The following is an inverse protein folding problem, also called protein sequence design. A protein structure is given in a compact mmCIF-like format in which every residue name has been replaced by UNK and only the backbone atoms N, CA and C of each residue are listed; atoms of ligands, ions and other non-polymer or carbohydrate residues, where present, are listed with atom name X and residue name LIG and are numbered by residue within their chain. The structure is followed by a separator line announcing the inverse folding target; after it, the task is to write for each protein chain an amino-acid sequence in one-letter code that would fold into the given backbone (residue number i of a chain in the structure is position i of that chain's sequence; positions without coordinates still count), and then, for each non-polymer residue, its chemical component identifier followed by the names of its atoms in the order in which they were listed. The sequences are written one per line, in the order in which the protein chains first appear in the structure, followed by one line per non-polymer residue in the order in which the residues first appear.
data_IF_152841191357
#
_entry.id   IF_152841191357
#
_cell.length_a   1.000
_cell.length_b   1.000
_cell.length_c   1.000
_cell.angle_alpha   90.00
_cell.angle_beta   90.00
_cell.angle_gamma   90.00
#
_symmetry.space_group_name_H-M   'P 1'
#
loop_
_entity.id
_entity.type
_entity.pdbx_description
1 polymer ?
#
# COMPACT_ATOMS: atom_id res chain seq x y z
N UNK A 1 -8.90 5.72 -2.13
CA UNK A 1 -7.85 3.95 -2.01
C UNK A 1 -8.53 4.10 -0.78
N UNK A 2 -9.16 2.91 -0.30
CA UNK A 2 -9.79 2.31 0.68
C UNK A 2 -8.81 2.35 2.27
N UNK A 3 -7.57 1.58 1.99
CA UNK A 3 -6.60 1.67 2.71
C UNK A 3 -5.28 2.50 2.89
N UNK A 4 -4.84 3.05 3.46
CA UNK A 4 -3.40 3.63 3.24
C UNK A 4 -2.83 3.77 4.60
N UNK A 5 -1.51 3.92 4.38
CA UNK A 5 -0.82 3.45 5.74
C UNK A 5 0.40 4.91 5.70
N UNK A 6 0.24 6.01 6.63
CA UNK A 6 0.47 7.46 6.13
C UNK A 6 1.32 8.08 7.26
N UNK A 7 2.35 8.74 7.36
CA UNK A 7 3.12 9.02 8.68
C UNK A 7 2.60 10.49 8.95
N UNK A 8 2.22 10.51 9.69
CA UNK A 8 1.44 12.12 10.39
C UNK A 8 0.46 11.95 11.67
N UNK A 9 0.68 13.10 12.06
CA UNK A 9 -0.15 13.21 13.25
C UNK A 9 -1.73 12.90 13.62
N UNK A 10 -2.41 12.03 14.48
CA UNK A 10 -3.74 11.61 14.30
C UNK A 10 -4.46 12.34 14.64
N UNK A 11 -3.78 13.53 15.69
CA UNK A 11 -4.78 14.46 16.16
C UNK A 11 -4.69 15.82 15.33
N UNK A 12 -4.25 15.78 14.25
CA UNK A 12 -3.91 17.00 13.07
C UNK A 12 -4.64 15.94 11.98
N UNK A 13 -5.84 14.62 11.68
CA UNK A 13 -5.99 13.84 10.39
C UNK A 13 -7.10 14.50 10.43
N UNK A 14 -7.74 14.87 8.83
CA UNK A 14 -9.34 15.51 8.66
C UNK A 14 -10.14 14.38 8.35
N UNK A 15 -10.32 13.90 8.95
CA UNK A 15 -11.14 12.21 9.17
C UNK A 15 -12.72 12.49 9.68
N UNK A 16 -13.45 11.63 9.00
CA UNK A 16 -14.59 11.72 9.87
C UNK A 16 -14.65 10.98 11.57
N UNK A 17 -13.51 10.11 11.81
CA UNK A 17 -13.48 9.61 13.13
C UNK A 17 -11.77 9.15 13.36
N UNK A 18 -11.53 9.03 14.37
CA UNK A 18 -9.91 9.25 15.05
C UNK A 18 -10.26 8.10 15.29
N UNK A 19 -8.82 6.95 15.60
CA UNK A 19 -9.43 5.71 17.08
C UNK A 19 -8.19 5.91 17.68
N UNK A 20 -8.47 5.93 19.31
CA UNK A 20 -7.50 6.31 20.40
C UNK A 20 -7.22 4.83 20.86
N UNK A 21 -6.12 4.78 21.08
CA UNK A 21 -5.68 3.30 21.61
C UNK A 21 -5.86 3.79 23.04
N UNK A 22 -6.96 3.64 23.77
CA UNK A 22 -7.28 4.20 24.95
C UNK A 22 -6.84 2.30 26.06
N UNK A 23 -6.84 3.41 27.54
CA UNK A 23 -6.93 2.33 28.42
C UNK A 23 -8.37 1.98 28.75
N UNK A 24 -8.38 0.53 29.46
CA UNK A 24 -9.82 -0.09 30.19
C UNK A 24 -10.66 1.40 30.88
N UNK A 25 -9.78 2.15 31.59
CA UNK A 25 -10.72 3.40 32.16
C UNK A 25 -11.43 4.44 31.48
N UNK A 26 -10.95 4.60 30.15
CA UNK A 26 -10.94 5.97 28.75
C UNK A 26 -10.56 6.98 29.67
N UNK A 27 -9.97 7.40 30.99
CA UNK A 27 -10.36 8.30 31.80
C UNK A 27 -8.38 9.22 30.91
N UNK A 28 -7.60 8.76 29.96
CA UNK A 28 -6.86 9.27 29.38
C UNK A 28 -5.46 8.49 30.19
N UNK A 29 -4.41 8.89 29.48
CA UNK A 29 -2.88 8.25 29.97
C UNK A 29 -1.96 9.01 29.16
N UNK A 30 -0.90 7.81 28.66
CA UNK A 30 0.17 8.10 28.13
C UNK A 30 0.39 8.21 26.25
N UNK A 31 1.20 8.47 25.53
CA UNK A 31 1.24 8.30 24.15
C UNK A 31 0.59 8.41 23.30
N UNK A 32 -0.08 8.31 22.37
CA UNK A 32 -1.79 8.88 21.63
C UNK A 32 -2.95 9.50 22.38
N UNK A 33 -2.97 8.34 23.11
CA UNK A 33 -4.16 8.94 24.32
C UNK A 33 -4.02 10.22 24.45
N UNK A 34 -2.84 10.15 25.89
CA UNK A 34 -2.52 11.65 26.15
C UNK A 34 -2.66 12.66 25.18
N UNK A 35 -2.48 12.49 23.73
CA UNK A 35 -1.89 13.81 23.12
C UNK A 35 -3.18 13.81 21.95
N UNK A 36 -4.25 12.82 21.97
CA UNK A 36 -5.86 12.86 21.85
C UNK A 36 -6.55 13.67 22.81
N UNK A 37 -6.57 13.36 23.93
CA UNK A 37 -7.03 13.78 25.02
C UNK A 37 -6.89 15.40 25.30
N UNK A 38 -5.63 15.97 25.39
CA UNK A 38 -4.97 17.08 25.23
C UNK A 38 -5.25 18.01 24.23
N UNK A 39 -5.38 17.74 22.68
CA UNK A 39 -5.90 18.59 21.79
C UNK A 39 -7.17 17.92 21.76
N UNK A 40 -7.99 17.18 22.12
CA UNK A 40 -9.67 17.15 22.54
C UNK A 40 -10.29 18.55 23.67
N UNK A 41 -9.23 18.71 24.03
CA UNK A 41 -9.91 19.59 25.43
C UNK A 41 -10.85 18.86 26.39
N UNK A 42 -10.59 19.38 28.02
CA UNK A 42 -11.34 18.66 28.63
C UNK A 42 -12.99 17.84 28.81
N UNK A 43 -13.71 18.60 27.51
CA UNK A 43 -15.25 18.43 27.48
C UNK A 43 -14.93 16.54 27.38
N UNK A 44 -13.82 16.26 26.12
CA UNK A 44 -13.51 14.57 25.80
C UNK A 44 -13.37 13.66 27.47
N UNK A 45 -12.99 14.18 28.36
CA UNK A 45 -12.92 13.55 29.26
C UNK A 45 -14.35 13.68 30.06
N UNK A 46 -15.14 14.46 30.38
CA UNK A 46 -16.49 14.36 30.83
C UNK A 46 -17.27 13.46 30.31
N UNK A 47 -16.91 13.15 28.58
CA UNK A 47 -17.51 12.43 27.93
C UNK A 47 -17.43 10.72 28.42
N UNK A 48 -16.08 10.44 27.86
CA UNK A 48 -15.35 9.54 28.72
C UNK A 48 -15.93 8.53 29.87
N UNK A 49 -15.98 9.90 31.27
CA UNK A 49 -16.30 9.26 32.39
C UNK A 49 -18.18 8.46 32.24
N UNK A 50 -18.76 9.57 31.70
CA UNK A 50 -20.15 8.69 31.38
C UNK A 50 -19.99 7.36 30.70
N UNK A 51 -19.19 7.03 29.96
CA UNK A 51 -18.59 6.02 29.61
C UNK A 51 -18.54 4.62 30.40
N UNK A 52 -18.57 4.91 31.46
CA UNK A 52 -17.59 3.73 32.67
C UNK A 52 -16.82 2.76 31.82
N UNK A 53 -15.69 3.56 31.57
CA UNK A 53 -14.75 2.22 31.29
C UNK A 53 -15.26 1.43 29.81
N UNK A 54 -14.20 0.96 29.38
CA UNK A 54 -14.36 0.00 28.24
C UNK A 54 -13.65 -1.32 28.45
N UNK A 55 -14.22 -2.59 27.90
CA UNK A 55 -13.32 -3.86 27.85
C UNK A 55 -12.35 -4.47 27.11
N UNK A 56 -11.18 -4.68 27.56
CA UNK A 56 -10.08 -5.36 26.19
C UNK A 56 -10.59 -6.25 25.49
N UNK A 57 -10.67 -5.71 24.09
CA UNK A 57 -11.53 -6.74 22.76
C UNK A 57 -12.33 -5.53 22.17
N UNK A 58 -13.02 -4.19 23.13
CA UNK A 58 -14.10 -3.43 22.57
C UNK A 58 -13.75 -1.72 22.28
N UNK A 59 -14.43 -1.27 21.75
CA UNK A 59 -14.99 0.13 21.69
C UNK A 59 -15.73 0.78 21.84
N UNK A 60 -15.29 2.23 22.54
CA UNK A 60 -16.68 3.00 22.36
C UNK A 60 -16.18 4.54 21.63
N UNK A 61 -17.62 4.87 21.30
CA UNK A 61 -17.18 6.29 20.38
C UNK A 61 -17.72 7.49 21.12
N UNK A 62 -17.47 8.71 21.24
CA UNK A 62 -17.39 10.33 21.80
C UNK A 62 -17.27 10.95 20.49
N UNK A 63 -17.42 12.49 21.01
CA UNK A 63 -16.81 13.22 19.79
C UNK A 63 -16.16 14.11 20.20
N UNK A 64 -15.37 14.33 18.69
CA UNK A 64 -14.61 14.93 18.60
C UNK A 64 -13.89 16.17 19.22
N UNK A 65 -14.59 17.03 19.59
CA UNK A 65 -14.30 18.33 20.29
C UNK A 65 -13.87 18.98 19.71
N UNK A 66 -12.23 19.30 19.94
CA UNK A 66 -11.56 20.76 19.22
C UNK A 66 -10.56 20.14 18.32
N UNK A 67 -10.90 18.35 17.93
CA UNK A 67 -9.92 17.77 16.62
C UNK A 67 -11.08 18.16 15.64
N UNK A 68 -10.23 18.17 14.46
CA UNK A 68 -10.45 18.10 13.45
C UNK A 68 -11.09 17.21 12.83
N UNK A 69 -11.96 16.38 13.82
CA UNK A 69 -13.07 15.20 13.27
C UNK A 69 -14.07 15.11 14.19
N UNK A 70 -14.99 14.84 13.27
CA UNK A 70 -16.46 14.48 13.94
C UNK A 70 -16.45 13.64 15.44
N UNK A 71 -16.27 12.53 15.54
CA UNK A 71 -15.45 11.19 16.57
C UNK A 71 -14.14 10.86 16.70
N UNK A 72 -14.22 10.26 17.92
CA UNK A 72 -12.96 9.89 18.79
C UNK A 72 -13.56 7.95 19.23
N UNK A 73 -13.09 7.12 18.82
CA UNK A 73 -13.53 5.29 18.79
C UNK A 73 -12.37 5.33 19.84
N UNK A 74 -12.51 5.05 21.03
CA UNK A 74 -11.68 4.55 21.92
C UNK A 74 -11.92 2.73 22.17
N UNK A 75 -10.66 2.36 21.50
CA UNK A 75 -10.24 1.15 21.58
C UNK A 75 -9.71 0.51 22.35
N UNK A 76 -9.65 -0.76 23.24
CA UNK A 76 -9.06 -0.84 24.50
C UNK A 76 -8.63 -2.29 24.49
N UNK A 77 -7.02 -2.24 23.52
CA UNK A 77 -6.48 -3.10 22.93
C UNK A 77 -5.61 -3.89 24.05
N UNK A 78 -5.44 -4.83 23.75
CA UNK A 78 -4.48 -6.33 24.53
C UNK A 78 -3.41 -5.47 25.06
N UNK A 79 -2.87 -5.96 26.28
CA UNK A 79 -1.18 -6.10 26.92
C UNK A 79 -1.02 -7.09 26.48
N UNK A 80 0.31 -6.93 25.73
CA UNK A 80 1.30 -8.21 25.22
C UNK A 80 1.77 -8.88 26.54
N UNK A 81 1.37 -10.49 26.29
CA UNK A 81 2.19 -11.32 27.38
C UNK A 81 2.57 -12.52 26.71
N UNK A 82 3.17 -12.40 25.17
CA UNK A 82 3.45 -13.34 24.20
C UNK A 82 2.59 -14.16 23.63
N UNK A 83 1.36 -13.65 23.50
CA UNK A 83 0.80 -14.51 22.47
C UNK A 83 -0.21 -15.34 22.70
N UNK A 84 -0.03 -15.89 23.76
CA UNK A 84 -0.81 -17.45 24.59
C UNK A 84 -1.83 -17.17 25.21
N UNK A 85 -2.75 -15.92 25.56
CA UNK A 85 -3.46 -15.26 26.17
C UNK A 85 -4.76 -14.87 25.56
N UNK A 86 -4.59 -14.86 24.13
CA UNK A 86 -5.88 -14.63 23.19
C UNK A 86 -5.77 -12.98 22.77
N UNK A 87 -4.29 -12.35 22.85
CA UNK A 87 -4.16 -10.65 22.25
C UNK A 87 -4.19 -11.02 20.92
N UNK A 88 -4.19 -11.68 20.17
CA UNK A 88 -4.31 -11.93 18.75
C UNK A 88 -5.79 -11.62 18.78
N UNK A 89 -6.90 -12.14 18.86
CA UNK A 89 -8.29 -12.12 19.37
C UNK A 89 -8.64 -10.86 19.56
N UNK A 90 -8.37 -10.58 20.74
CA UNK A 90 -8.59 -9.33 20.94
C UNK A 90 -7.97 -8.27 20.53
N UNK A 91 -7.09 -7.83 19.85
CA UNK A 91 -6.85 -7.07 18.94
C UNK A 91 -7.61 -6.96 17.68
N UNK A 92 -8.17 -7.68 17.04
CA UNK A 92 -8.75 -8.16 15.76
C UNK A 92 -10.01 -7.55 16.10
N UNK A 93 -10.45 -8.42 17.31
CA UNK A 93 -12.42 -7.66 17.87
C UNK A 93 -12.11 -5.99 18.17
N UNK A 94 -11.02 -5.31 18.51
CA UNK A 94 -10.59 -3.93 18.60
C UNK A 94 -10.85 -2.84 17.12
N UNK A 95 -9.95 -4.01 16.24
CA UNK A 95 -10.42 -3.30 14.65
C UNK A 95 -11.51 -3.42 14.56
N UNK A 96 -12.40 -4.24 14.58
CA UNK A 96 -13.79 -5.05 14.19
C UNK A 96 -14.58 -4.00 14.90
N UNK A 97 -14.94 -4.06 15.92
CA UNK A 97 -15.44 -3.28 16.98
C UNK A 97 -15.01 -1.29 16.71
N UNK A 98 -14.51 -1.27 16.72
CA UNK A 98 -14.10 0.32 15.80
C UNK A 98 -14.62 0.75 14.37
N UNK A 99 -14.43 -0.38 13.40
CA UNK A 99 -14.72 -0.03 11.98
C UNK A 99 -16.70 -0.39 12.65
N UNK A 100 -16.48 -1.11 12.76
CA UNK A 100 -18.47 -1.00 12.92
C UNK A 100 -18.76 0.11 13.28
N UNK A 101 -18.24 0.73 14.64
CA UNK A 101 -18.67 1.76 15.15
C UNK A 101 -18.79 3.20 14.17
N UNK A 102 -17.52 3.05 13.65
CA UNK A 102 -17.82 4.00 12.40
C UNK A 102 -19.16 3.87 11.57
N UNK A 103 -18.88 2.80 10.97
CA UNK A 103 -20.18 2.39 10.07
C UNK A 103 -21.37 2.90 10.47
N UNK A 104 -21.60 2.68 11.54
CA UNK A 104 -22.94 3.19 12.02
C UNK A 104 -23.46 4.14 12.54
N UNK A 105 -22.48 4.60 12.67
CA UNK A 105 -22.38 6.45 12.66
C UNK A 105 -22.29 6.94 11.58
N UNK A 106 -22.22 6.90 10.64
CA UNK A 106 -21.72 7.00 9.05
C UNK A 106 -20.63 7.60 8.46
N UNK A 107 -19.68 7.40 9.22
CA UNK A 107 -18.22 7.74 9.08
C UNK A 107 -17.48 6.94 7.62
N UNK A 108 -17.55 8.30 6.81
CA UNK A 108 -16.77 7.79 5.26
C UNK A 108 -15.29 7.30 4.95
N UNK A 109 -14.32 8.24 6.52
CA UNK A 109 -13.22 7.89 6.57
C UNK A 109 -13.27 7.99 8.33
N UNK A 110 -11.81 6.76 8.54
CA UNK A 110 -11.32 7.04 9.68
C UNK A 110 -9.70 6.74 9.64
N UNK A 111 -9.14 7.11 10.93
CA UNK A 111 -7.79 6.69 11.30
C UNK A 111 -7.41 6.11 12.78
N UNK A 112 -6.74 5.20 12.39
CA UNK A 112 -6.23 4.17 13.39
C UNK A 112 -5.02 3.96 13.81
N UNK A 113 -4.41 4.54 14.92
CA UNK A 113 -2.66 4.24 15.34
C UNK A 113 -2.72 3.35 14.86
N UNK A 114 -1.66 2.54 15.44
CA UNK A 114 -1.01 0.73 15.48
C UNK A 114 -1.51 0.37 17.23
N UNK A 115 -2.78 0.16 17.23
CA UNK A 115 -3.44 -0.47 18.71
C UNK A 115 -2.31 -1.44 19.45
N UNK A 116 -1.93 -1.26 20.47
CA UNK A 116 -1.41 -2.40 21.31
C UNK A 116 0.25 -2.09 20.95
N UNK A 117 0.40 -1.34 20.17
CA UNK A 117 1.78 -1.83 19.83
C UNK A 117 3.34 -0.45 20.76
N UNK A 118 2.63 0.66 21.44
CA UNK A 118 3.60 1.21 21.74
C UNK A 118 3.49 0.53 23.89
N UNK A 119 2.78 1.55 24.67
CA UNK A 119 3.05 1.23 26.24
C UNK A 119 2.51 -0.74 26.48
N UNK A 120 1.85 -1.30 25.56
CA UNK A 120 0.91 -2.32 26.09
C UNK A 120 2.38 -3.63 25.20
N UNK A 121 3.28 -2.88 24.43
CA UNK A 121 4.08 -3.78 24.31
C UNK A 121 3.80 -4.74 22.83
N UNK A 122 2.83 -5.15 22.51
CA UNK A 122 2.15 -5.76 21.54
C UNK A 122 3.48 -5.80 20.18
N UNK A 123 4.10 -6.78 19.58
CA UNK A 123 5.37 -6.39 18.76
C UNK A 123 4.45 -5.78 17.87
N UNK A 124 5.51 -4.83 16.74
CA UNK A 124 5.01 -3.94 15.54
C UNK A 124 4.69 -4.42 14.68
N UNK A 125 5.32 -5.44 14.40
CA UNK A 125 5.24 -6.12 12.75
C UNK A 125 3.94 -7.06 12.90
N UNK A 126 3.55 -7.48 14.06
CA UNK A 126 2.69 -8.42 14.30
C UNK A 126 1.38 -7.73 13.99
N UNK A 127 1.26 -6.59 15.18
CA UNK A 127 -0.01 -5.38 15.21
C UNK A 127 -0.06 -4.98 14.05
N UNK A 128 1.02 -4.70 13.03
CA UNK A 128 0.62 -4.19 11.84
C UNK A 128 -0.30 -4.92 10.92
N UNK A 129 0.31 -6.12 10.77
CA UNK A 129 -0.39 -7.41 10.31
C UNK A 129 -1.64 -7.64 10.78
N UNK A 130 -2.11 -7.87 12.16
CA UNK A 130 -3.67 -7.44 12.25
C UNK A 130 -4.07 -6.66 11.97
N UNK A 131 -3.66 -5.29 11.82
CA UNK A 131 -4.05 -3.96 11.65
C UNK A 131 -5.20 -4.44 9.95
N UNK A 132 -3.88 -4.72 9.36
CA UNK A 132 -3.91 -4.46 7.67
C UNK A 132 -5.28 -5.82 7.36
N UNK A 133 -4.50 -7.25 7.56
CA UNK A 133 -5.81 -8.71 7.54
C UNK A 133 -7.14 -7.92 8.26
N UNK A 134 -7.27 -7.31 9.48
CA UNK A 134 -8.79 -7.12 9.69
C UNK A 134 -9.12 -6.02 9.32
N UNK A 135 -8.47 -4.71 9.05
CA UNK A 135 -9.18 -3.87 7.58
C UNK A 135 -9.32 -3.93 6.35
N UNK A 136 -8.64 -4.97 6.09
CA UNK A 136 -8.72 -5.11 4.65
C UNK A 136 -9.72 -6.27 4.13
N UNK A 137 -10.30 -6.89 5.31
CA UNK A 137 -11.20 -8.43 5.29
C UNK A 137 -12.62 -7.18 5.38
N UNK A 138 -12.79 -6.18 6.10
CA UNK A 138 -13.77 -5.10 6.55
C UNK A 138 -14.02 -4.49 5.13
N UNK A 139 -12.99 -4.08 4.37
CA UNK A 139 -12.90 -3.05 3.08
C UNK A 139 -13.62 -4.04 2.11
N UNK A 140 -13.39 -4.82 2.13
CA UNK A 140 -14.15 -6.35 0.80
C UNK A 140 -15.48 -6.03 1.10
N UNK A 141 -16.04 -5.94 2.10
CA UNK A 141 -17.74 -5.72 1.91
C UNK A 141 -18.39 -4.21 2.16
N UNK A 142 -17.28 -3.03 2.67
CA UNK A 142 -17.82 -2.02 3.04
C UNK A 142 -17.07 -0.96 2.13
N UNK A 143 -17.42 0.25 1.97
CA UNK A 143 -16.68 1.45 1.10
C UNK A 143 -16.69 2.14 2.22
N UNK A 144 -15.46 2.17 2.70
CA UNK A 144 -15.12 3.47 4.33
C UNK A 144 -13.59 3.40 3.52
N UNK A 145 -12.88 5.07 3.62
CA UNK A 145 -11.09 5.13 3.76
C UNK A 145 -11.15 5.18 4.97
N UNK A 146 -10.03 4.05 5.16
CA UNK A 146 -8.90 3.71 6.38
C UNK A 146 -7.96 4.30 6.62
N UNK A 147 -7.01 4.87 7.24
CA UNK A 147 -5.72 5.49 7.58
C UNK A 147 -5.31 4.39 8.55
N UNK A 148 -4.35 3.89 8.18
CA UNK A 148 -2.98 3.67 9.96
C UNK A 148 -2.24 4.54 9.81
N UNK A 149 -2.17 5.37 10.70
CA UNK A 149 -1.26 6.55 11.25
C UNK A 149 -0.10 6.08 12.07
N UNK A 150 1.43 6.28 11.47
CA UNK A 150 2.24 5.69 12.08
C UNK A 150 3.30 7.32 12.39
N UNK A 151 3.21 7.54 13.82
CA UNK A 151 4.15 8.98 14.15
C UNK A 151 5.71 8.59 14.04
N UNK A 152 6.11 7.93 14.42
CA UNK A 152 7.96 7.18 14.26
C UNK A 152 7.79 6.51 13.21
N UNK A 153 9.38 6.83 12.77
CA UNK A 153 9.58 5.66 11.42
C UNK A 153 9.93 4.84 12.72
N UNK A 154 10.70 4.54 13.25
CA UNK A 154 10.95 3.27 14.38
C UNK A 154 10.12 3.00 14.79
N UNK A 155 8.87 3.13 15.17
CA UNK A 155 7.58 2.34 14.97
C UNK A 155 7.15 1.12 14.31
N UNK A 156 8.28 1.07 13.18
CA UNK A 156 7.50 1.03 11.71
C UNK A 156 9.36 -0.41 11.40
N UNK A 157 8.86 -1.60 11.93
CA UNK A 157 10.45 -2.46 11.68
C UNK A 157 9.72 -3.82 10.75
N UNK A 158 9.83 -3.70 9.48
CA UNK A 158 9.89 -5.13 8.63
C UNK A 158 10.91 -5.90 9.69
N UNK A 159 9.91 -7.54 9.09
CA UNK A 159 11.00 -8.25 9.96
C UNK A 159 12.07 -8.74 9.86
N UNK A 160 13.22 -8.40 10.54
CA UNK A 160 14.71 -8.35 10.30
C UNK A 160 15.55 -9.46 9.39
N UNK A 161 14.56 -10.49 8.91
CA UNK A 161 14.69 -11.64 7.59
C UNK A 161 14.26 -10.68 6.60
N UNK A 162 13.33 -10.83 6.42
CA UNK A 162 12.46 -9.66 5.17
C UNK A 162 13.64 -8.72 4.58
N UNK A 163 13.66 -7.81 5.72
CA UNK A 163 14.92 -6.73 5.20
C UNK A 163 15.76 -6.56 5.08
N UNK A 164 16.64 -7.94 5.73
CA UNK A 164 17.97 -8.85 5.18
C UNK A 164 17.64 -9.38 3.24
N UNK A 165 16.99 -10.55 3.26
CA UNK A 165 16.62 -10.29 1.58
C UNK A 165 16.38 -9.76 0.57
N UNK A 166 15.28 -8.62 1.24
CA UNK A 166 15.53 -7.37 -0.18
C UNK A 166 16.38 -6.90 0.02
N UNK A 167 17.50 -6.60 0.65
CA UNK A 167 18.78 -6.05 0.84
C UNK A 167 19.51 -6.61 -0.69
N UNK A 168 20.15 -7.85 0.15
CA UNK A 168 20.73 -9.24 -0.17
C UNK A 168 19.98 -9.14 -2.00
N UNK A 169 18.93 -9.13 -2.65
CA UNK A 169 18.36 -9.03 -3.93
C UNK A 169 18.38 -7.71 -4.23
N UNK A 170 18.26 -6.75 -3.78
CA UNK A 170 18.84 -5.16 -4.28
C UNK A 170 20.66 -5.03 -4.90
N UNK A 171 21.16 -5.53 -3.57
CA UNK A 171 22.84 -5.66 -3.91
C UNK A 171 23.32 -6.81 -5.61
N UNK A 172 22.66 -8.33 -5.33
CA UNK A 172 22.35 -8.85 -6.68
C UNK A 172 22.46 -8.39 -8.04
N UNK A 173 21.04 -7.46 -7.95
CA UNK A 173 20.34 -7.12 -9.12
C UNK A 173 21.57 -5.58 -8.89
N UNK A 174 21.90 -4.98 -8.26
CA UNK A 174 23.10 -3.72 -8.58
C UNK A 174 24.28 -4.18 -9.33
N UNK A 175 25.00 -5.53 -8.77
CA UNK A 175 25.84 -5.97 -9.26
C UNK A 175 25.74 -6.73 -10.41
N UNK A 176 24.79 -7.36 -11.13
CA UNK A 176 24.62 -7.79 -12.06
C UNK A 176 24.15 -7.09 -13.23
N UNK A 177 23.92 -5.87 -13.17
CA UNK A 177 23.27 -5.35 -14.21
C UNK A 177 24.76 -3.86 -14.12
N UNK A 178 25.72 -4.06 -13.18
CA UNK A 178 26.98 -3.04 -13.52
C UNK A 178 27.73 -4.09 -13.97
N UNK A 179 28.26 -5.33 -13.92
CA UNK A 179 28.54 -6.10 -15.03
C UNK A 179 28.18 -6.24 -15.95
N UNK A 180 27.41 -6.69 -16.87
CA UNK A 180 27.20 -6.55 -18.23
C UNK A 180 27.32 -5.14 -18.77
N UNK A 181 27.05 -3.70 -18.10
CA UNK A 181 27.23 -2.74 -18.88
C UNK A 181 29.45 -2.37 -19.12
N UNK A 182 29.76 -2.94 -18.15
CA UNK A 182 31.46 -3.19 -18.10
C UNK A 182 31.80 -3.83 -19.52
N UNK A 183 31.15 -5.34 -19.53
CA UNK A 183 31.38 -5.98 -20.40
C UNK A 183 30.62 -5.90 -22.13
N UNK A 184 29.79 -4.81 -22.15
CA UNK A 184 28.79 -4.49 -23.53
C UNK A 184 29.73 -3.34 -23.27
N UNK A 185 30.29 -2.42 -22.55
CA UNK A 185 31.32 -1.18 -23.04
C UNK A 185 32.39 -1.96 -23.53
N UNK A 186 33.27 -2.48 -23.01
CA UNK A 186 34.42 -3.18 -23.55
C UNK A 186 34.41 -4.09 -25.24
N UNK A 187 33.00 -4.74 -25.20
CA UNK A 187 32.87 -5.07 -26.32
C UNK A 187 32.40 -4.22 -27.30
N UNK A 188 31.67 -2.99 -27.01
CA UNK A 188 31.27 -1.81 -28.17
C UNK A 188 33.08 -1.25 -28.24
N UNK A 189 33.71 -1.00 -27.19
CA UNK A 189 35.28 -0.63 -27.50
C UNK A 189 35.83 -1.10 -28.55
N UNK A 190 35.76 -2.77 -28.71
CA UNK A 190 36.48 -3.36 -29.04
C UNK A 190 35.62 -3.52 -30.64
N UNK A 191 34.57 -3.42 -30.99
CA UNK A 191 34.36 -3.82 -32.26
C UNK A 191 34.32 -2.20 -32.81
N UNK A 192 34.42 -1.12 -32.29
CA UNK A 192 34.55 0.39 -32.56
C UNK A 192 36.22 0.41 -33.40
N UNK A 193 36.84 -0.22 -32.51
CA UNK A 193 38.49 -0.54 -32.62
C UNK A 193 38.55 -1.75 -34.37
N UNK A 194 37.65 -2.20 -34.15
CA UNK A 194 37.61 -3.19 -35.33
C UNK A 194 36.96 -2.75 -36.62
N UNK A 195 36.15 -1.86 -36.75
CA UNK A 195 35.36 -0.57 -37.82
C UNK A 195 36.37 0.34 -38.25
N UNK A 196 37.66 0.12 -37.88
CA UNK A 196 38.49 1.19 -38.75
C UNK A 196 39.47 1.08 -39.78
N UNK A 197 38.94 -1.07 -40.22
CA UNK A 197 39.87 -1.50 -41.54
C UNK A 197 39.10 -2.46 -42.14
N UNK A 198 37.43 -2.61 -42.48
CA UNK A 198 36.90 -2.49 -43.44
C UNK A 198 36.06 -1.93 -44.39
N UNK A 199 36.30 -2.03 -45.74
CA UNK A 199 35.47 -1.66 -46.64
C UNK A 199 34.24 -1.69 -46.56
N UNK A 200 33.72 -0.67 -46.98
CA UNK A 200 31.95 -0.36 -46.90
C UNK A 200 31.62 -1.39 -48.19
N UNK A 201 30.58 -2.34 -47.28
CA UNK A 201 29.73 -3.08 -48.25
C UNK A 201 28.56 -2.06 -48.32
N UNK A 202 27.94 -2.12 -49.96
CA UNK A 202 27.16 -1.62 -50.31
C UNK A 202 25.53 -1.86 -49.35
N UNK A 203 25.00 -0.74 -48.97
CA UNK A 203 23.73 -0.42 -48.41
C UNK A 203 22.61 -1.66 -48.88
N UNK A 204 22.20 -2.23 -47.85
CA UNK A 204 20.91 -3.33 -47.98
C UNK A 204 19.45 -2.14 -48.52
N UNK A 205 19.11 -2.88 -49.89
CA UNK A 205 17.88 -1.82 -50.03
C UNK A 205 17.04 -1.78 -48.76
N UNK A 206 16.38 -0.42 -48.22
CA UNK A 206 15.68 -0.24 -46.73
C UNK A 206 14.28 -0.58 -47.65
N UNK A 207 13.48 -1.56 -46.76
CA UNK A 207 12.64 -2.00 -46.62
C UNK A 207 11.50 -0.37 -46.44
N UNK A 208 10.84 -0.49 -47.83
CA UNK A 208 9.66 0.76 -47.49
C UNK A 208 9.24 0.90 -45.60
N UNK A 209 9.05 1.97 -45.02
CA UNK A 209 8.67 2.02 -43.93
C UNK A 209 6.97 2.13 -44.55
N UNK A 210 6.56 1.46 -43.83
CA UNK A 210 5.23 1.66 -43.85
C UNK A 210 4.96 3.45 -43.49
N UNK A 211 3.73 4.28 -44.10
CA UNK A 211 3.18 5.13 -43.65
C UNK A 211 2.97 5.30 -42.67
N UNK A 212 3.35 6.38 -41.60
CA UNK A 212 2.54 6.98 -40.33
C UNK A 212 1.30 6.34 -40.11
N UNK A 213 0.53 6.49 -41.29
CA UNK A 213 -0.62 6.28 -41.18
C UNK A 213 -1.16 4.47 -40.72
N UNK A 214 -0.19 3.92 -41.49
CA UNK A 214 -0.15 2.69 -41.46
C UNK A 214 0.19 1.70 -40.47
N UNK A 215 1.27 2.63 -39.77
CA UNK A 215 1.69 2.56 -38.26
C UNK A 215 0.34 2.68 -37.18
N UNK A 216 -0.48 3.92 -37.27
CA UNK A 216 -1.18 4.63 -36.56
C UNK A 216 -2.23 3.43 -36.46
N UNK A 217 -2.59 2.94 -37.67
CA UNK A 217 -3.89 2.12 -37.40
C UNK A 217 -3.33 0.26 -37.00
N UNK A 218 -1.82 0.19 -36.54
CA UNK A 218 -1.63 -0.78 -35.93
C UNK A 218 -1.51 -0.37 -34.70
N UNK A 219 -2.05 0.09 -33.78
CA UNK A 219 -2.60 0.99 -32.16
C UNK A 219 -2.48 -0.49 -31.50
N UNK A 220 -2.01 -0.81 -30.48
CA UNK A 220 -2.34 -1.81 -29.88
C UNK A 220 -2.97 -2.03 -28.52
N UNK A 221 -3.56 -3.04 -27.80
CA UNK A 221 -4.62 -2.84 -27.06
C UNK A 221 -4.08 -1.64 -26.24
N UNK A 222 -4.94 -0.86 -25.38
CA UNK A 222 -5.17 0.71 -24.49
C UNK A 222 -4.91 -0.33 -23.26
N UNK A 223 -4.27 0.43 -21.93
CA UNK A 223 -3.98 -0.62 -21.05
C UNK A 223 -5.23 -0.99 -20.07
N UNK A 224 -6.27 0.15 -20.26
CA UNK A 224 -7.67 -0.11 -20.08
C UNK A 224 -8.82 -1.07 -20.20
N UNK A 225 -8.23 -1.58 -21.86
CA UNK A 225 -8.98 -2.23 -22.21
C UNK A 225 -7.90 -3.63 -21.86
N UNK A 226 -6.74 -3.56 -21.85
CA UNK A 226 -6.22 -4.97 -21.29
C UNK A 226 -6.36 -5.25 -19.98
N UNK A 227 -6.34 -4.42 -18.93
CA UNK A 227 -7.27 -4.52 -17.48
C UNK A 227 -8.38 -5.38 -17.38
N UNK A 228 -9.53 -4.46 -18.25
CA UNK A 228 -10.56 -5.49 -17.84
C UNK A 228 -10.55 -7.04 -18.40
N UNK A 229 -10.26 -7.12 -20.04
CA UNK A 229 -9.89 -8.57 -20.41
C UNK A 229 -9.54 -9.62 -19.23
N UNK A 230 -8.44 -8.60 -18.38
CA UNK A 230 -7.53 -9.60 -17.47
C UNK A 230 -8.61 -9.79 -16.17
N UNK A 231 -9.47 -8.48 -15.91
CA UNK A 231 -10.48 -8.83 -15.06
C UNK A 231 -11.45 -9.54 -15.08
N UNK A 232 -11.85 -9.96 -16.64
CA UNK A 232 -12.77 -11.31 -16.99
C UNK A 232 -12.33 -12.18 -16.96
N UNK A 233 -10.88 -12.30 -17.64
CA UNK A 233 -9.68 -13.77 -17.72
C UNK A 233 -9.98 -14.33 -16.14
N UNK A 234 -9.73 -13.63 -15.11
CA UNK A 234 -9.68 -13.79 -13.81
C UNK A 234 -11.01 -14.36 -13.04
N UNK A 235 -12.38 -14.00 -13.62
CA UNK A 235 -13.34 -14.40 -13.44
C UNK A 235 -13.94 -13.35 -12.21
N UNK A 236 -12.88 -12.18 -12.23
CA UNK A 236 -13.28 -11.23 -10.89
C UNK A 236 -14.09 -10.47 -11.56
N UNK A 237 -15.52 -9.89 -10.07
CA UNK A 237 -16.01 -8.60 -10.54
C UNK A 237 -15.03 -7.46 -10.50
N UNK A 238 -15.63 -6.27 -11.30
CA UNK A 238 -14.94 -5.06 -10.99
C UNK A 238 -14.63 -4.44 -9.60
N UNK A 239 -15.53 -4.73 -8.90
CA UNK A 239 -15.81 -4.47 -7.46
C UNK A 239 -14.31 -5.09 -6.25
N UNK A 240 -14.27 -6.37 -6.79
CA UNK A 240 -13.23 -7.24 -5.94
C UNK A 240 -11.56 -6.94 -6.44
N UNK A 241 -11.70 -6.36 -7.94
CA UNK A 241 -10.13 -5.85 -8.54
C UNK A 241 -9.98 -5.04 -7.96
N UNK A 242 -11.18 -3.36 -7.71
CA UNK A 242 -10.16 -2.20 -7.25
C UNK A 242 -10.06 -2.21 -5.89
N UNK A 243 -10.79 -3.17 -5.36
CA UNK A 243 -10.56 -3.26 -4.13
C UNK A 243 -9.49 -3.76 -3.18
N UNK A 244 -9.46 -5.14 -4.12
CA UNK A 244 -8.20 -5.73 -4.05
C UNK A 244 -6.82 -5.19 -4.41
N UNK A 245 -6.98 -4.46 -5.13
CA UNK A 245 -5.46 -3.34 -6.15
C UNK A 245 -5.28 -2.01 -5.02
N UNK A 246 -6.41 -2.32 -3.62
CA UNK A 246 -6.32 -0.80 -3.04
C UNK A 246 -6.89 0.41 -3.67
N UNK A 247 -7.46 0.69 -4.90
CA UNK A 247 -7.72 1.51 -5.64
C UNK A 247 -9.08 2.41 -5.00
N UNK A 248 -9.54 3.39 -5.34
CA UNK A 248 -10.84 4.19 -5.13
C UNK A 248 -12.05 3.92 -6.59
N UNK A 249 -13.34 3.87 -5.97
CA UNK A 249 -14.30 3.12 -7.47
C UNK A 249 -13.84 4.40 -8.32
N UNK A 250 -13.74 5.97 -8.01
CA UNK A 250 -14.06 6.95 -8.78
C UNK A 250 -12.75 6.61 -9.80
N UNK A 251 -11.37 6.52 -9.45
CA UNK A 251 -10.54 6.69 -10.07
C UNK A 251 -10.78 5.01 -11.23
N UNK A 252 -10.91 3.90 -10.66
CA UNK A 252 -11.60 3.00 -11.49
C UNK A 252 -12.57 2.98 -12.63
N UNK A 253 -13.76 4.04 -11.98
CA UNK A 253 -14.46 4.32 -12.73
C UNK A 253 -13.82 5.09 -14.12
N UNK A 254 -12.72 5.33 -13.80
CA UNK A 254 -12.16 6.80 -15.07
C UNK A 254 -11.44 5.89 -15.99
N UNK A 255 -11.18 4.48 -15.15
CA UNK A 255 -10.16 4.09 -15.60
C UNK A 255 -11.19 2.97 -17.12
N UNK A 256 -12.44 2.91 -16.51
CA UNK A 256 -13.39 1.93 -17.70
C UNK A 256 -14.15 2.61 -18.59
N UNK A 257 -14.39 3.89 -18.38
CA UNK A 257 -15.11 5.03 -18.66
C UNK A 257 -14.42 5.50 -20.65
N UNK A 258 -12.81 6.12 -19.85
CA UNK A 258 -11.75 6.30 -20.92
C UNK A 258 -10.84 5.27 -21.42
N UNK A 259 -10.73 4.77 -22.71
CA UNK A 259 -10.02 3.85 -23.22
C UNK A 259 -8.67 4.49 -23.44
N UNK A 260 -8.10 5.90 -23.17
CA UNK A 260 -7.09 5.70 -23.52
C UNK A 260 -6.94 6.97 -22.15
N UNK A 261 -7.20 6.82 -21.06
CA UNK A 261 -7.00 7.23 -19.52
C UNK A 261 -5.32 6.31 -19.08
N UNK A 262 -4.64 7.31 -18.95
CA UNK A 262 -3.73 7.21 -18.54
C UNK A 262 -3.36 6.79 -16.78
N UNK A 263 -3.04 5.56 -16.22
CA UNK A 263 -2.88 5.69 -14.81
C UNK A 263 -1.07 6.06 -14.65
N UNK A 264 -1.03 6.45 -13.50
CA UNK A 264 -0.22 6.18 -12.57
C UNK A 264 0.52 4.91 -12.37
N UNK A 265 2.07 4.98 -12.64
CA UNK A 265 2.92 3.59 -12.64
C UNK A 265 2.29 2.72 -11.47
N UNK A 266 2.35 2.82 -9.88
CA UNK A 266 2.32 2.44 -8.79
C UNK A 266 0.51 2.63 -8.78
N UNK A 267 0.10 2.58 -10.18
CA UNK A 267 -1.83 2.28 -9.72
C UNK A 267 -1.84 1.06 -11.30
N UNK A 268 -0.73 1.01 -11.73
CA UNK A 268 -0.73 -0.82 -12.85
C UNK A 268 -0.31 -1.32 -12.22
N UNK A 269 0.76 -1.13 -11.53
CA UNK A 269 1.07 -1.97 -10.51
C UNK A 269 0.49 -2.36 -9.55
N UNK A 270 -0.55 -2.19 -8.98
CA UNK A 270 -1.67 -2.15 -8.14
C UNK A 270 -2.54 -3.06 -8.49
N UNK A 271 -3.18 -2.72 -9.76
CA UNK A 271 -4.39 -3.59 -10.98
C UNK A 271 -3.20 -5.11 -11.20
N UNK A 272 -1.93 -4.70 -11.61
CA UNK A 272 -1.54 -6.15 -11.68
C UNK A 272 -1.11 -7.34 -11.10
N UNK A 273 -0.56 -6.52 -9.10
CA UNK A 273 -0.86 -7.18 -8.40
C UNK A 273 -2.29 -7.85 -7.59
N UNK A 274 -3.36 -7.53 -7.45
CA UNK A 274 -4.97 -7.41 -7.44
C UNK A 274 -5.09 -8.94 -8.27
N UNK A 275 -4.85 -8.43 -9.65
CA UNK A 275 -4.60 -9.95 -11.08
C UNK A 275 -3.80 -11.02 -10.76
N UNK A 276 -3.18 -10.80 -9.43
CA UNK A 276 -1.92 -12.07 -9.15
C UNK A 276 -0.81 -12.14 -11.09
N UNK A 277 -0.80 -10.96 -11.35
CA UNK A 277 0.01 -11.92 -13.06
C UNK A 277 1.22 -11.86 -12.74
N UNK A 278 1.84 -12.72 -13.67
CA UNK A 278 3.16 -12.94 -13.48
C UNK A 278 4.39 -12.09 -13.87
N UNK A 279 5.22 -11.66 -14.06
CA UNK A 279 6.23 -11.00 -14.21
C UNK A 279 6.12 -10.24 -15.34
N UNK A 280 6.24 -11.14 -16.25
CA UNK A 280 5.88 -11.22 -18.02
C UNK A 280 5.01 -10.45 -18.13
N UNK A 281 3.75 -10.74 -17.62
CA UNK A 281 2.88 -9.88 -17.65
C UNK A 281 2.23 -8.48 -17.04
N UNK A 282 2.87 -8.31 -15.81
CA UNK A 282 3.16 -7.00 -15.09
C UNK A 282 3.91 -6.35 -16.34
N UNK A 283 5.11 -7.03 -17.13
CA UNK A 283 5.66 -6.32 -17.70
C UNK A 283 4.82 -5.58 -19.00
N UNK A 284 4.43 -6.21 -19.29
CA UNK A 284 3.32 -6.03 -20.49
C UNK A 284 2.36 -4.68 -20.19
N UNK A 285 1.79 -5.10 -19.06
CA UNK A 285 0.78 -4.09 -18.77
C UNK A 285 1.73 -3.03 -18.28
N UNK A 286 2.33 -2.47 -17.79
CA UNK A 286 3.59 -1.51 -17.59
C UNK A 286 3.47 -0.62 -18.53
N UNK A 287 3.87 -1.59 -19.83
CA UNK A 287 4.34 -1.54 -21.40
C UNK A 287 3.44 -0.38 -22.10
N UNK A 288 1.89 -0.59 -21.91
CA UNK A 288 0.62 -0.38 -22.30
C UNK A 288 -0.02 0.69 -21.66
N UNK A 289 1.12 1.32 -20.42
CA UNK A 289 0.31 2.48 -19.32
C UNK A 289 1.62 3.20 -20.04
N UNK A 290 2.45 3.24 -21.01
CA UNK A 290 3.82 3.68 -20.97
C UNK A 290 4.75 3.67 -20.03
N UNK A 291 4.51 2.43 -18.91
CA UNK A 291 6.00 2.43 -18.28
C UNK A 291 6.73 0.98 -18.51
N UNK A 292 8.17 1.08 -17.77
CA UNK A 292 8.54 -0.11 -17.54
C UNK A 292 9.42 -0.07 -16.05
N UNK A 293 9.39 -1.39 -15.55
CA UNK A 293 10.68 -1.69 -14.22
C UNK A 293 11.97 -1.52 -14.67
N UNK A 294 12.30 -0.66 -13.87
CA UNK A 294 14.05 -0.28 -13.95
C UNK A 294 14.67 -0.77 -12.69
N UNK A 295 15.72 -1.32 -13.07
CA UNK A 295 16.80 -1.65 -11.81
C UNK A 295 17.64 -0.70 -11.20
N UNK A 296 17.78 0.88 -11.83
CA UNK A 296 17.92 2.15 -11.20
C UNK A 296 17.08 2.39 -10.25
N UNK A 297 15.62 2.03 -10.00
CA UNK A 297 14.50 2.07 -9.20
C UNK A 297 14.71 0.86 -7.94
N UNK A 298 14.78 1.57 -6.62
CA UNK A 298 14.56 0.46 -5.79
C UNK A 298 13.14 0.59 -5.39
N UNK A 299 12.56 1.29 -5.99
CA UNK A 299 10.79 0.60 -5.43
C UNK A 299 10.39 -0.15 -6.91
N UNK A 300 10.94 -0.15 -7.96
CA UNK A 300 10.73 -1.00 -8.79
C UNK A 300 11.33 -2.65 -8.52
N UNK A 301 12.49 -2.73 -7.94
CA UNK A 301 13.55 -3.96 -7.66
C UNK A 301 12.76 -4.80 -6.52
N UNK A 302 11.84 -3.86 -5.73
CA UNK A 302 11.04 -4.59 -4.43
C UNK A 302 9.87 -4.95 -5.04
N UNK A 303 8.85 -4.30 -6.20
CA UNK A 303 7.90 -5.09 -6.46
C UNK A 303 8.25 -6.08 -7.69
N UNK A 304 9.51 -6.32 -8.07
CA UNK A 304 9.82 -7.38 -8.89
C UNK A 304 10.23 -8.40 -7.77
N UNK A 305 10.75 -8.26 -6.97
CA UNK A 305 11.38 -9.56 -5.78
C UNK A 305 10.19 -9.83 -5.17
N UNK A 306 8.73 -9.37 -5.02
CA UNK A 306 7.74 -10.25 -4.38
C UNK A 306 7.07 -10.46 -5.61
N UNK A 307 6.93 -10.30 -6.45
CA UNK A 307 6.09 -10.82 -7.70
C UNK A 307 6.98 -12.30 -8.62
N UNK A 308 8.24 -11.83 -8.39
CA UNK A 308 9.13 -13.38 -8.63
C UNK A 308 8.92 -14.77 -7.65
N UNK A 309 8.79 -14.61 -6.67
CA UNK A 309 8.01 -14.78 -5.41
C UNK A 309 6.17 -15.42 -5.45
N UNK A 310 6.21 -15.23 -6.35
CA UNK A 310 4.40 -15.18 -6.22
C UNK A 310 3.65 -14.96 -5.04
N UNK A 311 4.49 -13.67 -4.52
CA UNK A 311 3.72 -12.71 -3.15
C UNK A 311 3.00 -11.50 -3.56
N UNK A 312 1.75 -11.68 -3.97
CA UNK A 312 0.76 -10.41 -4.16
C UNK A 312 0.28 -9.67 -3.18
N UNK A 313 0.42 -9.65 -2.12
CA UNK A 313 -0.07 -9.25 -1.18
C UNK A 313 0.71 -7.34 -1.09
N UNK A 314 -0.23 -6.23 -1.93
CA UNK A 314 -0.07 -5.02 -1.67
C UNK A 314 0.14 -4.46 -0.37
N UNK A 315 -0.30 -4.78 0.44
CA UNK A 315 0.33 -4.78 2.19
C UNK A 315 1.65 -4.81 2.54
N UNK A 316 2.17 -6.42 2.25
CA UNK A 316 3.55 -6.41 2.78
C UNK A 316 4.64 -5.75 1.75
N UNK A 317 4.32 -6.09 0.37
CA UNK A 317 4.86 -4.79 -0.77
C UNK A 317 4.83 -3.74 -0.33
N UNK A 318 3.82 -2.53 0.00
CA UNK A 318 3.47 -1.54 1.07
C UNK A 318 4.92 -1.48 2.26
N UNK A 319 4.77 -2.21 3.19
CA UNK A 319 5.50 -2.38 4.12
C UNK A 319 6.81 -2.40 3.89
N UNK A 320 7.72 -2.67 2.64
CA UNK A 320 9.00 -2.74 2.26
C UNK A 320 9.10 -2.13 1.29
N UNK A 321 8.11 -1.14 1.10
CA UNK A 321 8.50 0.40 0.06
C UNK A 321 8.61 1.28 1.42
N UNK A 322 8.15 1.59 2.02
CA UNK A 322 7.69 2.23 3.39
C UNK A 322 9.46 2.45 4.23
N UNK A 323 9.82 0.86 3.96
CA UNK A 323 11.36 0.55 5.22
C UNK A 323 12.37 0.96 4.48
N UNK A 324 11.72 1.07 2.64
CA UNK A 324 13.06 1.56 2.30
C UNK A 324 13.06 3.01 1.66
N UNK A 325 11.87 4.04 2.10
CA UNK A 325 11.61 5.32 1.90
C UNK A 325 11.38 5.23 0.33
N UNK A 326 10.25 4.47 -0.12
CA UNK A 326 9.31 4.35 -1.34
C UNK A 326 8.29 5.15 -1.42
N UNK A 327 7.43 5.54 -2.44
CA UNK A 327 6.30 5.83 -2.54
C UNK A 327 5.38 4.34 -2.82
N UNK A 328 4.38 4.23 -2.30
CA UNK A 328 3.56 3.57 -1.47
C UNK A 328 2.57 2.80 -3.04
N UNK A 329 2.43 1.59 -3.21
CA UNK A 329 1.60 0.81 -4.19
C UNK A 329 0.06 1.21 -3.89
N UNK A 330 -0.62 2.03 -4.37
CA UNK A 330 -2.09 1.90 -4.59
C UNK A 330 -1.90 3.68 -3.55
N UNK A 331 -1.18 4.65 -3.72
CA UNK A 331 -1.37 5.46 -2.66
C UNK A 331 -1.58 6.93 -3.37
#
# INVERSE_FOLDING_TARGET
MPLQIVRNDITKMKVDAIVNAANSSLMGGGGVDGCIHHAAGPELLVECEKLNGCKTGSAKITKGYKLPCKYVIHAVGPRWYGGQYGEHDKLVSCYQTSLALAKEHGCESVAFPLISSGIFGYPKDEALKVAIDTISSFLLENDMMVYIVIFDRKAYQISSKLFADINAYIDDRYVEEHRDSYAERISRLRSLAAEESCPIPAAPMVAKAASLDDALKQIDESFSEMLLRKIDECGMTDAECYKKANIDRKLFSKIRSDKLYRPSKPTVIAFALALELPLDELKDMLSKAGFALSHSSKFDIIVEYFVERGNYNVFEINEALFAFDQSLIGA
#
